data_IF_691037853044
#
_entry.id   IF_691037853044
#
_cell.length_a   1.000
_cell.length_b   1.000
_cell.length_c   1.000
_cell.angle_alpha   90.00
_cell.angle_beta   90.00
_cell.angle_gamma   90.00
#
_symmetry.space_group_name_H-M   'P 1'
#
loop_
_entity.id
_entity.type
_entity.pdbx_description
1 polymer ?
#
# COMPACT_ATOMS: atom_id res chain seq x y z
N UNK A 1 26.68 -30.22 -1.40
CA UNK A 1 25.77 -29.69 -2.59
C UNK A 1 25.67 -28.40 -2.50
N UNK A 2 26.36 -27.45 -3.68
CA UNK A 2 26.38 -25.85 -4.00
C UNK A 2 25.60 -25.74 -3.77
N UNK A 3 25.19 -24.51 -3.82
CA UNK A 3 23.27 -23.78 -3.90
C UNK A 3 23.00 -23.57 -5.05
N UNK A 4 22.72 -24.36 -5.58
CA UNK A 4 21.96 -23.94 -7.25
C UNK A 4 21.08 -22.47 -6.32
N UNK A 5 20.57 -22.24 -5.86
CA UNK A 5 19.07 -20.93 -5.67
C UNK A 5 20.68 -19.54 -5.78
N UNK A 6 21.61 -19.63 -5.31
CA UNK A 6 22.39 -18.76 -5.65
C UNK A 6 22.29 -18.08 -7.13
N UNK A 7 22.99 -19.41 -8.27
CA UNK A 7 22.95 -19.16 -9.40
C UNK A 7 21.58 -18.16 -10.28
N UNK A 8 20.57 -18.53 -9.31
CA UNK A 8 18.92 -17.69 -10.05
C UNK A 8 19.47 -16.45 -9.47
N UNK A 9 19.48 -15.11 -10.14
CA UNK A 9 19.46 -13.97 -10.05
C UNK A 9 18.38 -13.29 -9.30
N UNK A 10 17.76 -12.54 -8.72
CA UNK A 10 16.78 -11.81 -8.49
C UNK A 10 15.59 -11.45 -9.62
N UNK A 11 14.53 -12.68 -9.26
CA UNK A 11 13.07 -12.92 -10.44
C UNK A 11 12.50 -11.16 -10.35
N UNK A 12 12.85 -10.64 -11.55
CA UNK A 12 12.15 -9.97 -11.82
C UNK A 12 10.55 -9.64 -11.29
N UNK A 13 9.40 -10.43 -10.97
CA UNK A 13 8.57 -9.96 -9.92
C UNK A 13 8.50 -9.70 -8.87
N UNK A 14 10.04 -9.90 -8.01
CA UNK A 14 10.61 -9.34 -6.90
C UNK A 14 10.76 -8.69 -6.97
N UNK A 15 11.81 -7.79 -8.14
CA UNK A 15 12.07 -6.47 -7.81
C UNK A 15 10.92 -5.50 -8.18
N UNK A 16 9.53 -6.14 -8.71
CA UNK A 16 8.43 -5.69 -9.03
C UNK A 16 8.25 -5.20 -7.32
N UNK A 17 7.90 -6.13 -6.96
CA UNK A 17 7.42 -6.38 -5.25
C UNK A 17 7.79 -5.48 -4.48
N UNK A 18 9.46 -5.57 -4.83
CA UNK A 18 10.15 -4.67 -3.96
C UNK A 18 10.02 -3.15 -4.29
N UNK A 19 9.75 -2.69 -5.45
CA UNK A 19 9.25 -1.70 -5.70
C UNK A 19 7.52 -0.80 -4.91
N UNK A 20 6.89 -2.01 -4.95
CA UNK A 20 5.69 -1.70 -4.65
C UNK A 20 5.78 -1.83 -3.24
N UNK A 21 6.71 -2.12 -2.63
CA UNK A 21 6.68 -1.99 -0.69
C UNK A 21 7.44 -1.10 -0.61
N UNK A 22 8.42 -0.46 -1.38
CA UNK A 22 9.75 0.08 -1.09
C UNK A 22 8.94 1.37 -1.80
N UNK A 23 8.27 2.13 -2.58
CA UNK A 23 7.88 3.01 -2.97
C UNK A 23 6.69 4.40 -1.93
N UNK A 24 5.67 2.63 -1.38
CA UNK A 24 4.96 3.35 -0.22
C UNK A 24 5.71 3.40 1.08
N UNK A 25 6.34 2.58 1.22
CA UNK A 25 7.52 3.32 2.49
C UNK A 25 8.11 4.39 2.39
N UNK A 26 8.32 5.20 1.33
CA UNK A 26 9.48 6.37 0.96
C UNK A 26 8.46 7.20 1.09
N UNK A 27 6.65 7.13 0.51
CA UNK A 27 5.91 8.35 0.56
C UNK A 27 5.39 8.05 1.72
N UNK A 28 4.89 6.94 2.68
CA UNK A 28 4.36 7.31 4.24
C UNK A 28 5.34 7.99 5.02
N UNK A 29 6.92 8.19 4.53
CA UNK A 29 8.18 8.81 5.40
C UNK A 29 7.96 10.28 5.32
N UNK A 30 7.70 9.96 3.75
CA UNK A 30 7.23 11.29 3.61
C UNK A 30 5.64 12.28 4.04
N UNK A 31 4.84 11.61 4.05
CA UNK A 31 3.73 11.92 4.94
C UNK A 31 3.69 12.64 6.09
N UNK A 32 4.62 11.72 6.92
CA UNK A 32 5.14 11.90 8.11
C UNK A 32 5.40 13.44 9.04
N UNK A 33 6.50 14.46 7.70
CA UNK A 33 7.34 15.31 7.60
C UNK A 33 6.53 16.30 6.86
N UNK A 34 5.71 16.06 6.21
CA UNK A 34 5.27 17.63 5.15
C UNK A 34 4.02 17.65 5.53
N UNK A 35 2.84 16.73 5.67
CA UNK A 35 1.47 16.35 5.69
C UNK A 35 1.19 15.09 6.55
N UNK A 36 0.74 15.32 7.78
CA UNK A 36 0.34 13.96 8.81
C UNK A 36 -0.72 14.14 8.09
N UNK A 37 -1.21 13.15 7.41
CA UNK A 37 -2.77 12.62 7.36
C UNK A 37 -2.50 11.03 6.51
N UNK A 38 -3.57 10.17 7.29
CA UNK A 38 -3.35 9.07 6.90
C UNK A 38 -4.98 8.69 6.86
N UNK A 39 -5.38 8.01 6.29
CA UNK A 39 -7.15 7.49 5.98
C UNK A 39 -6.61 5.79 6.76
N UNK A 40 -7.76 5.75 7.28
CA UNK A 40 -7.57 4.19 7.63
C UNK A 40 -9.12 4.16 7.59
N UNK A 41 -9.49 3.59 6.32
CA UNK A 41 -11.06 3.37 6.12
C UNK A 41 -11.83 4.53 5.98
N UNK A 42 -12.77 4.57 6.91
CA UNK A 42 -13.80 6.20 6.37
C UNK A 42 -12.74 7.21 7.25
N UNK A 43 -11.85 6.60 8.56
CA UNK A 43 -11.28 7.37 9.20
C UNK A 43 -10.39 8.36 8.70
N UNK A 44 -10.65 9.60 8.79
CA UNK A 44 -8.86 10.33 8.48
C UNK A 44 -8.32 10.82 9.85
N UNK A 45 -7.13 10.55 10.24
CA UNK A 45 -6.39 11.15 11.30
C UNK A 45 -5.33 12.13 10.75
N UNK A 46 -5.70 13.34 11.61
CA UNK A 46 -4.68 14.32 11.10
C UNK A 46 -4.02 14.77 12.52
N UNK A 47 -2.64 15.06 12.31
CA UNK A 47 -1.25 15.66 13.50
C UNK A 47 -0.90 14.30 13.99
N UNK A 48 -0.77 14.25 15.23
CA UNK A 48 0.09 13.17 16.05
C UNK A 48 -0.62 11.79 15.97
N UNK A 49 -1.66 11.27 15.92
CA UNK A 49 -2.49 10.45 15.47
C UNK A 49 -2.00 9.63 13.69
N UNK A 50 -2.37 10.55 13.42
CA UNK A 50 -1.92 10.64 11.79
C UNK A 50 -0.04 9.74 11.66
N UNK A 51 0.93 10.93 12.16
CA UNK A 51 2.24 10.69 12.27
C UNK A 51 2.82 8.78 13.37
N UNK A 52 1.45 8.71 14.04
CA UNK A 52 1.95 7.44 15.12
C UNK A 52 1.61 6.04 13.68
N UNK A 53 0.71 6.48 13.22
CA UNK A 53 0.22 5.24 12.31
C UNK A 53 1.48 5.22 10.59
N UNK A 54 1.31 6.79 10.13
CA UNK A 54 2.33 6.36 8.74
C UNK A 54 3.44 6.19 9.27
N UNK A 55 4.10 5.89 10.60
CA UNK A 55 5.38 5.72 11.09
C UNK A 55 5.42 4.07 11.46
N UNK A 56 4.43 3.40 11.97
CA UNK A 56 4.11 1.77 12.07
C UNK A 56 4.07 1.06 10.42
N UNK A 57 3.16 2.12 9.87
CA UNK A 57 3.18 1.34 7.94
C UNK A 57 4.73 1.51 7.28
N UNK A 58 5.28 2.62 7.86
CA UNK A 58 6.89 2.28 7.53
C UNK A 58 7.63 1.75 7.61
N UNK A 59 7.32 1.55 9.04
CA UNK A 59 8.24 0.02 9.57
C UNK A 59 7.88 -1.32 9.29
N UNK A 60 6.92 -1.48 9.07
CA UNK A 60 6.17 -2.54 8.64
C UNK A 60 6.30 -2.29 7.25
N UNK A 61 6.27 -1.88 6.48
CA UNK A 61 6.86 -1.74 4.99
C UNK A 61 8.56 -1.77 4.63
N UNK A 62 9.03 -1.47 5.55
CA UNK A 62 10.26 -1.63 5.44
C UNK A 62 11.15 -3.02 5.75
N UNK A 63 10.46 -3.02 6.90
CA UNK A 63 10.32 -4.86 7.61
C UNK A 63 10.49 -5.32 6.31
N UNK A 64 9.49 -5.50 5.62
CA UNK A 64 8.93 -6.55 4.34
C UNK A 64 10.08 -6.60 3.18
N UNK A 65 10.23 -5.59 3.41
CA UNK A 65 11.41 -4.23 2.25
C UNK A 65 12.44 -5.66 2.50
N UNK A 66 13.32 -5.47 3.93
CA UNK A 66 14.63 -6.10 4.33
C UNK A 66 14.30 -7.68 3.74
N UNK A 67 13.41 -8.07 4.64
CA UNK A 67 13.11 -9.16 4.75
C UNK A 67 13.17 -10.69 3.22
N UNK A 68 12.59 -9.73 2.39
CA UNK A 68 12.63 -9.35 0.99
C UNK A 68 13.90 -9.95 0.28
N UNK A 69 14.80 -8.75 0.33
CA UNK A 69 15.88 -8.64 0.43
C UNK A 69 17.01 -9.54 0.60
N UNK A 70 16.73 -9.79 2.27
CA UNK A 70 17.50 -11.11 2.81
C UNK A 70 17.00 -12.55 2.61
N UNK A 71 15.84 -12.63 2.07
CA UNK A 71 14.96 -13.55 1.45
C UNK A 71 14.69 -14.80 2.41
N UNK A 72 14.20 -13.67 3.21
CA UNK A 72 13.64 -14.82 4.52
C UNK A 72 12.17 -15.11 4.73
N UNK A 73 11.95 -16.22 5.07
CA UNK A 73 10.65 -17.15 5.05
C UNK A 73 9.27 -16.33 5.73
N UNK A 74 9.91 -15.44 6.96
CA UNK A 74 8.74 -14.28 7.58
C UNK A 74 8.59 -13.66 6.55
N UNK A 75 9.16 -13.40 5.84
CA UNK A 75 8.78 -11.78 4.66
C UNK A 75 7.76 -12.10 3.86
N UNK A 76 7.75 -13.31 3.31
CA UNK A 76 7.03 -13.95 2.51
C UNK A 76 5.15 -13.74 3.67
N UNK A 77 5.38 -14.54 4.28
CA UNK A 77 3.89 -14.35 5.37
C UNK A 77 3.43 -13.16 5.99
N UNK A 78 4.56 -12.25 6.23
CA UNK A 78 4.17 -10.82 6.47
C UNK A 78 3.72 -9.95 5.07
N UNK A 79 4.70 -10.16 4.00
CA UNK A 79 4.04 -9.50 2.91
C UNK A 79 2.72 -9.91 2.18
N UNK A 80 2.23 -10.86 2.71
CA UNK A 80 1.03 -11.47 2.12
C UNK A 80 -0.22 -11.11 2.89
N UNK A 81 -0.15 -11.45 4.32
CA UNK A 81 -0.71 -10.87 5.72
C UNK A 81 -1.04 -9.20 5.50
N UNK A 82 0.00 -8.48 4.91
CA UNK A 82 0.31 -6.88 4.66
C UNK A 82 -0.88 -6.44 3.70
N UNK A 83 -0.57 -7.37 2.27
CA UNK A 83 -1.71 -7.38 1.12
C UNK A 83 -2.73 -7.65 1.42
N UNK A 84 -3.36 -8.54 2.28
CA UNK A 84 -4.64 -8.76 2.82
C UNK A 84 -5.09 -7.88 3.65
N UNK A 85 -4.78 -7.32 4.48
CA UNK A 85 -5.18 -6.10 5.25
C UNK A 85 -5.26 -4.95 4.73
N UNK A 86 -4.04 -4.57 3.37
CA UNK A 86 -4.80 -3.44 2.68
C UNK A 86 -6.00 -3.63 1.92
N UNK A 87 -6.01 -4.68 1.48
CA UNK A 87 -7.10 -5.06 0.54
C UNK A 87 -8.42 -5.27 0.93
N UNK A 88 -8.31 -5.52 2.53
CA UNK A 88 -9.72 -5.66 3.38
C UNK A 88 -9.76 -3.83 3.62
N UNK A 89 -8.91 -3.04 3.59
CA UNK A 89 -9.01 -1.80 4.16
C UNK A 89 -9.64 -0.99 2.86
N UNK A 90 -8.97 -1.63 1.57
CA UNK A 90 -9.90 -1.14 0.27
C UNK A 90 -11.15 -1.33 0.07
N UNK A 91 -11.63 -2.17 0.37
CA UNK A 91 -13.06 -2.77 0.33
C UNK A 91 -13.99 -2.25 1.37
N UNK A 92 -13.54 -1.90 2.80
CA UNK A 92 -14.05 -0.81 3.95
C UNK A 92 -13.99 0.31 3.28
N UNK A 93 -13.31 1.10 2.81
CA UNK A 93 -12.85 2.44 1.91
C UNK A 93 -14.19 2.63 1.37
N UNK A 94 -14.10 1.64 -0.03
CA UNK A 94 -15.28 1.88 -1.33
C UNK A 94 -16.70 1.44 -0.57
N UNK A 95 -16.87 1.09 0.54
CA UNK A 95 -18.23 0.68 1.09
C UNK A 95 -18.82 1.91 1.98
N UNK A 96 -17.61 2.72 2.87
CA UNK A 96 -17.85 3.83 3.01
C UNK A 96 -18.00 5.01 2.61
N UNK A 97 -17.68 5.39 0.98
CA UNK A 97 -17.90 6.02 0.08
C UNK A 97 -18.84 6.21 -0.45
N UNK A 98 -19.03 4.91 -0.51
CA UNK A 98 -21.24 4.69 -0.90
C UNK A 98 -21.61 5.27 0.19
N UNK A 99 -21.80 4.93 1.38
CA UNK A 99 -22.55 5.51 2.81
C UNK A 99 -21.98 6.95 2.68
N UNK A 100 -20.80 7.84 2.56
CA UNK A 100 -20.59 9.07 3.00
C UNK A 100 -19.93 9.54 1.93
N UNK A 101 -20.13 10.20 0.70
CA UNK A 101 -19.64 11.22 -0.24
C UNK A 101 -19.34 12.15 0.45
N UNK A 102 -19.77 13.50 0.76
CA UNK A 102 -19.37 14.41 1.57
C UNK A 102 -17.96 14.33 2.23
N UNK A 103 -17.62 13.03 3.08
CA UNK A 103 -16.23 12.79 3.63
C UNK A 103 -15.16 12.86 2.67
N UNK A 104 -15.14 12.14 1.20
CA UNK A 104 -14.49 12.04 0.38
C UNK A 104 -14.26 13.68 -0.28
N UNK A 105 -15.32 14.58 -0.78
CA UNK A 105 -14.80 15.67 -0.96
C UNK A 105 -14.37 16.40 0.12
N UNK A 106 -14.41 16.69 1.52
CA UNK A 106 -13.47 17.24 2.05
C UNK A 106 -12.37 17.15 2.09
N UNK A 107 -12.20 15.32 2.39
CA UNK A 107 -10.46 15.33 1.69
C UNK A 107 -9.91 15.47 0.77
N UNK A 108 -10.43 15.61 -0.20
CA UNK A 108 -9.82 16.23 -1.47
C UNK A 108 -9.86 17.61 -1.28
N UNK A 109 -10.63 18.28 -0.71
CA UNK A 109 -10.74 19.57 -0.75
C UNK A 109 -9.46 20.21 -0.11
N UNK A 110 -8.71 19.57 1.32
CA UNK A 110 -7.47 19.57 2.22
C UNK A 110 -6.79 19.57 1.67
N UNK A 111 -6.44 18.63 0.52
CA UNK A 111 -5.25 17.84 0.33
C UNK A 111 -4.52 18.38 -1.50
N UNK A 112 -5.78 18.91 -1.72
CA UNK A 112 -5.30 19.53 -3.25
C UNK A 112 -5.05 21.16 -3.20
N UNK A 113 -4.82 21.51 -3.98
CA UNK A 113 -4.62 22.85 -4.38
C UNK A 113 -6.30 23.37 -5.33
N UNK A 114 -6.66 24.62 -4.56
CA UNK A 114 -7.61 25.44 -4.88
C UNK A 114 -7.86 25.06 -6.37
N UNK A 115 -6.95 25.27 -7.20
CA UNK A 115 -7.37 25.39 -8.51
C UNK A 115 -6.62 23.92 -8.96
N UNK A 116 -6.97 22.84 -8.26
CA UNK A 116 -7.24 21.53 -8.63
C UNK A 116 -8.36 20.58 -8.36
N UNK A 117 -8.73 21.54 -7.15
CA UNK A 117 -9.82 20.64 -6.51
C UNK A 117 -11.09 21.40 -7.36
N UNK A 118 -10.89 23.13 -8.04
CA UNK A 118 -11.65 23.08 -8.77
C UNK A 118 -12.63 22.52 -10.47
N UNK A 119 -11.10 21.39 -10.57
CA UNK A 119 -11.65 20.61 -12.35
C UNK A 119 -11.55 18.86 -11.42
N UNK A 120 -12.18 18.99 -10.32
CA UNK A 120 -12.47 17.88 -9.19
C UNK A 120 -14.05 17.65 -9.35
N UNK A 121 -14.88 16.88 -10.27
CA UNK A 121 -16.70 16.85 -9.77
C UNK A 121 -16.67 15.40 -8.76
N UNK A 122 -17.38 15.70 -8.09
CA UNK A 122 -17.94 14.71 -7.17
C UNK A 122 -17.66 13.13 -8.06
N UNK A 123 -17.88 13.23 -9.64
CA UNK A 123 -18.41 11.85 -10.15
C UNK A 123 -17.11 11.85 -10.65
N UNK A 124 -15.97 12.27 -10.83
CA UNK A 124 -14.70 12.13 -11.36
C UNK A 124 -13.95 11.84 -9.57
N UNK A 125 -13.96 12.27 -8.63
CA UNK A 125 -13.96 11.75 -7.60
C UNK A 125 -14.10 10.89 -7.34
N UNK A 126 -15.21 10.02 -7.52
CA UNK A 126 -15.90 8.58 -7.68
C UNK A 126 -15.06 8.00 -8.24
N UNK A 127 -15.51 7.94 -9.82
CA UNK A 127 -14.92 7.11 -10.65
C UNK A 127 -13.20 6.94 -10.96
N UNK A 128 -12.60 7.88 -10.08
CA UNK A 128 -11.12 8.06 -10.06
C UNK A 128 -10.41 6.85 -8.74
N UNK A 129 -11.53 7.29 -7.33
CA UNK A 129 -12.03 6.50 -6.98
C UNK A 129 -11.93 4.86 -7.03
N UNK A 130 -12.65 4.55 -7.40
CA UNK A 130 -13.48 2.95 -7.68
C UNK A 130 -12.56 2.37 -8.90
N UNK A 131 -11.87 3.27 -9.90
CA UNK A 131 -10.81 2.91 -10.85
C UNK A 131 -9.32 2.24 -9.86
N UNK A 132 -8.85 3.09 -9.13
CA UNK A 132 -7.28 2.49 -8.31
C UNK A 132 -7.98 2.36 -7.31
N UNK A 133 -9.02 1.71 -6.70
CA UNK A 133 -9.45 0.56 -5.63
C UNK A 133 -9.48 -0.98 -6.12
N UNK A 134 -10.16 -0.87 -7.44
CA UNK A 134 -10.12 -1.74 -8.75
C UNK A 134 -8.95 -2.40 -8.79
N UNK A 135 -8.19 -1.43 -8.98
CA UNK A 135 -6.93 -1.66 -9.85
C UNK A 135 -5.63 -2.30 -8.80
N UNK A 136 -5.96 -1.79 -7.21
CA UNK A 136 -5.16 -1.69 -6.38
C UNK A 136 -5.62 -3.57 -5.88
N UNK A 137 -6.58 -4.01 -5.70
CA UNK A 137 -7.35 -5.25 -5.25
C UNK A 137 -6.65 -6.03 -6.30
N UNK A 138 -6.51 -6.07 -7.53
CA UNK A 138 -6.42 -6.60 -8.76
C UNK A 138 -4.56 -7.41 -8.76
N UNK A 139 -3.62 -6.01 -8.12
CA UNK A 139 -2.50 -6.15 -8.41
C UNK A 139 -2.15 -6.98 -7.13
N UNK A 140 -2.71 -6.31 -6.10
CA UNK A 140 -2.79 -7.63 -4.73
C UNK A 140 -2.47 -8.91 -4.71
N UNK A 141 -3.74 -9.22 -5.59
CA UNK A 141 -4.25 -10.73 -5.54
C UNK A 141 -3.40 -11.25 -6.30
N UNK A 142 -2.67 -10.43 -7.77
CA UNK A 142 -1.50 -10.92 -8.53
C UNK A 142 -0.20 -11.28 -7.45
N UNK A 143 0.63 -10.03 -6.31
CA UNK A 143 1.53 -9.99 -5.43
C UNK A 143 1.13 -11.36 -4.74
N UNK A 144 -0.20 -11.89 -4.36
CA UNK A 144 -0.41 -12.88 -3.36
C UNK A 144 0.10 -14.25 -4.17
N UNK A 145 -0.70 -14.16 -5.04
CA UNK A 145 -0.45 -15.66 -5.90
C UNK A 145 0.77 -15.57 -6.54
N UNK A 146 1.91 -14.46 -6.85
CA UNK A 146 3.06 -14.86 -7.39
C UNK A 146 3.71 -15.03 -5.82
N UNK A 147 3.76 -14.51 -4.10
CA UNK A 147 4.70 -14.60 -3.62
C UNK A 147 4.21 -15.67 -3.23
N UNK A 148 2.35 -16.67 -3.24
CA UNK A 148 2.51 -18.25 -2.84
C UNK A 148 3.36 -18.90 -4.05
N UNK A 149 3.35 -18.96 -5.13
CA UNK A 149 4.19 -19.40 -6.12
C UNK A 149 5.94 -19.79 -6.25
N UNK A 150 6.17 -18.54 -5.51
CA UNK A 150 7.68 -18.41 -5.19
C UNK A 150 7.89 -18.57 -4.04
N UNK A 151 7.64 -19.72 -3.30
CA UNK A 151 7.82 -19.69 -1.90
C UNK A 151 9.30 -20.45 -2.25
N UNK A 152 9.86 -20.93 -3.21
CA UNK A 152 11.25 -21.34 -2.79
C UNK A 152 12.14 -20.50 -2.85
N UNK A 153 11.84 -19.56 -3.62
CA UNK A 153 13.01 -17.98 -2.72
C UNK A 153 12.81 -17.13 -1.40
N UNK A 154 12.34 -18.07 -0.97
CA UNK A 154 12.34 -17.61 0.79
C UNK A 154 13.37 -19.07 1.43
N UNK A 155 14.10 -18.71 1.68
CA UNK A 155 15.22 -20.11 1.80
C UNK A 155 15.91 -20.04 3.60
N UNK A 156 16.19 -18.46 3.59
CA UNK A 156 16.48 -18.22 4.81
C UNK A 156 15.83 -17.85 5.95
#
# INVERSE_FOLDING_TARGET
MENKQIKNGFPVGMILILILVGLPAVMTLFSVFKSPLSQLGPLLLSGVGAVVVNLVIFVILSTIFYGILKRMMWARKMAIGWYIVSMLLIVVNMVSLLGNKMMYDSFYKETLTPEMYSLMTPELITASLMFSSGGALLIGIIVIIYLVRKKDFFVN
#
